data_IF_860441905862
#
_entry.id   IF_860441905862
#
_cell.length_a   1.000
_cell.length_b   1.000
_cell.length_c   1.000
_cell.angle_alpha   90.00
_cell.angle_beta   90.00
_cell.angle_gamma   90.00
#
_symmetry.space_group_name_H-M   'P 1'
#
loop_
_entity.id
_entity.type
_entity.pdbx_description
1 polymer ?
#
# COMPACT_ATOMS: atom_id res chain seq x y z
N UNK A 1 -1.97 -8.38 13.56
CA UNK A 1 -1.85 -7.27 13.77
C UNK A 1 -2.81 -6.16 13.40
N UNK A 2 -3.42 -5.25 13.94
CA UNK A 2 -5.06 -4.85 13.77
C UNK A 2 -4.52 -3.54 12.22
N UNK A 3 -5.28 -3.59 10.93
CA UNK A 3 -4.93 -2.43 9.71
C UNK A 3 -5.12 -0.76 10.47
N UNK A 4 -4.14 0.05 10.08
CA UNK A 4 -4.42 1.08 9.86
C UNK A 4 -6.00 1.83 9.75
N UNK A 5 -6.88 2.50 10.67
CA UNK A 5 -8.30 3.05 10.15
C UNK A 5 -8.39 4.08 9.16
N UNK A 6 -7.45 3.87 8.28
CA UNK A 6 -7.31 4.60 6.57
C UNK A 6 -9.32 4.73 6.34
N UNK A 7 -9.35 5.73 5.89
CA UNK A 7 -10.87 6.04 4.67
C UNK A 7 -10.53 5.01 3.46
N UNK A 8 -11.95 4.55 2.92
CA UNK A 8 -11.91 3.64 2.53
C UNK A 8 -12.77 4.14 1.30
N UNK A 9 -12.88 5.06 0.46
CA UNK A 9 -13.97 5.78 -0.71
C UNK A 9 -14.29 4.82 -1.43
N UNK A 10 -15.34 4.54 -1.78
CA UNK A 10 -15.88 3.37 -2.62
C UNK A 10 -17.02 4.32 -3.75
N UNK A 11 -16.95 3.61 -4.99
CA UNK A 11 -17.48 4.35 -5.85
C UNK A 11 -18.83 3.64 -5.90
N UNK A 12 -18.74 2.27 -5.70
CA UNK A 12 -20.13 1.28 -5.34
C UNK A 12 -20.13 0.31 -4.29
N UNK A 13 -21.16 -0.52 -4.00
CA UNK A 13 -20.94 -1.72 -3.31
C UNK A 13 -20.12 -2.51 -3.79
N UNK A 14 -19.10 -3.14 -3.06
CA UNK A 14 -17.90 -3.47 -3.46
C UNK A 14 -18.61 -5.22 -3.38
N UNK A 15 -17.99 -5.95 -4.36
CA UNK A 15 -18.00 -7.57 -4.43
C UNK A 15 -16.39 -7.87 -4.55
N UNK A 16 -16.30 -9.34 -4.34
CA UNK A 16 -14.88 -9.70 -4.29
C UNK A 16 -13.86 -9.41 -5.15
N UNK A 17 -14.48 -9.63 -6.36
CA UNK A 17 -13.58 -8.93 -8.03
C UNK A 17 -13.36 -7.26 -7.41
N UNK A 18 -13.68 -6.75 -7.27
CA UNK A 18 -13.38 -4.94 -7.20
C UNK A 18 -12.23 -4.85 -6.22
N UNK A 19 -11.67 -5.52 -5.80
CA UNK A 19 -10.24 -5.38 -4.66
C UNK A 19 -9.08 -6.11 -6.01
N UNK A 20 -9.53 -6.30 -6.68
CA UNK A 20 -8.67 -6.67 -7.65
C UNK A 20 -7.60 -5.31 -7.97
N UNK A 21 -6.17 -5.19 -8.01
CA UNK A 21 -5.39 -4.08 -8.48
C UNK A 21 -4.64 -4.33 -9.64
N UNK A 22 -5.18 -2.96 -10.63
CA UNK A 22 -3.69 -3.40 -12.05
C UNK A 22 -2.32 -2.73 -11.65
N UNK A 23 -2.18 -1.53 -11.10
CA UNK A 23 -1.45 -0.69 -10.27
C UNK A 23 -1.95 0.94 -9.80
N UNK A 24 -1.84 0.51 -8.31
CA UNK A 24 -1.36 1.49 -8.04
C UNK A 24 -0.94 2.75 -8.01
N UNK A 25 -1.50 3.66 -7.41
CA UNK A 25 -0.89 4.63 -7.46
C UNK A 25 -1.08 5.99 -6.41
N UNK A 26 -0.38 7.60 -6.03
CA UNK A 26 -0.89 8.65 -5.44
C UNK A 26 -1.53 8.95 -6.12
N UNK A 27 -2.34 9.59 -5.55
CA UNK A 27 -3.49 10.81 -6.22
C UNK A 27 -2.29 11.68 -6.00
N UNK A 28 -3.17 12.68 -7.51
CA UNK A 28 -2.26 14.08 -7.56
C UNK A 28 -2.46 15.24 -7.02
N UNK A 29 -1.59 16.43 -6.60
CA UNK A 29 -2.08 17.66 -6.14
C UNK A 29 -0.93 18.24 -7.21
N UNK A 30 -2.23 19.00 -7.77
CA UNK A 30 -1.49 19.68 -9.45
C UNK A 30 -0.07 18.53 -10.23
N UNK A 31 1.04 18.90 -9.94
CA UNK A 31 1.90 18.20 -10.19
C UNK A 31 3.07 17.11 -9.61
N UNK A 32 2.61 17.64 -8.28
CA UNK A 32 3.20 16.41 -7.10
C UNK A 32 2.04 15.57 -7.02
N UNK A 33 2.74 14.58 -6.22
CA UNK A 33 2.12 13.49 -5.85
C UNK A 33 1.26 13.90 -4.24
N UNK A 34 0.19 13.69 -4.15
CA UNK A 34 -0.68 13.56 -3.33
C UNK A 34 -0.10 12.59 -1.78
N UNK A 35 0.71 12.48 -1.00
CA UNK A 35 0.72 11.51 0.30
C UNK A 35 0.06 11.07 0.78
N UNK A 36 -1.63 12.14 1.31
CA UNK A 36 -2.69 11.92 2.08
C UNK A 36 -3.65 10.57 0.87
N UNK A 37 -3.47 10.79 -0.36
CA UNK A 37 -4.37 9.72 -0.72
C UNK A 37 -3.83 8.55 -2.06
N UNK A 38 -3.84 7.55 -1.93
CA UNK A 38 -3.66 6.14 -3.04
C UNK A 38 -4.74 5.75 -3.29
N UNK A 39 -5.00 5.95 -4.70
CA UNK A 39 -6.00 5.31 -5.68
C UNK A 39 -5.57 3.74 -6.11
N UNK A 40 -6.14 2.56 -5.34
CA UNK A 40 -6.25 1.55 -5.32
C UNK A 40 -6.51 0.86 -6.55
N UNK A 41 -7.44 1.30 -7.02
CA UNK A 41 -8.11 1.02 -8.43
C UNK A 41 -8.98 1.81 -8.88
N UNK A 42 -9.87 1.80 -9.73
CA UNK A 42 -11.13 2.58 -10.43
C UNK A 42 -12.23 2.58 -9.69
N UNK A 43 -12.42 1.28 -8.08
CA UNK A 43 -13.27 1.18 -7.22
C UNK A 43 -13.05 1.76 -6.07
N UNK A 44 -11.74 1.78 -5.12
CA UNK A 44 -11.33 2.38 -4.31
C UNK A 44 -10.65 3.31 -4.17
N UNK A 45 -10.75 4.38 -3.30
CA UNK A 45 -9.51 4.86 -2.89
C UNK A 45 -9.25 5.17 -1.34
N UNK A 46 -7.88 5.38 -1.05
CA UNK A 46 -7.63 5.26 -0.09
C UNK A 46 -7.18 6.21 0.99
N UNK A 47 -7.88 6.96 1.37
CA UNK A 47 -7.20 8.22 2.22
C UNK A 47 -7.32 8.86 3.35
N UNK A 48 -6.32 9.30 4.32
CA UNK A 48 -6.11 9.66 5.24
C UNK A 48 -4.62 8.96 5.55
N UNK A 49 -3.98 8.90 5.01
CA UNK A 49 -2.78 8.10 5.29
C UNK A 49 -1.83 9.61 6.04
N UNK A 50 -1.22 8.67 7.08
CA UNK A 50 -0.44 9.59 7.66
C UNK A 50 0.90 9.97 7.33
N UNK A 51 0.97 11.24 7.38
CA UNK A 51 2.88 11.65 6.63
C UNK A 51 4.20 11.24 7.33
N UNK A 52 3.64 10.75 8.85
CA UNK A 52 5.00 10.32 9.50
C UNK A 52 5.03 8.60 8.95
N UNK A 53 4.34 7.82 7.87
CA UNK A 53 4.51 6.67 6.99
C UNK A 53 5.34 6.53 6.42
N UNK A 54 6.03 7.54 5.81
CA UNK A 54 6.89 7.67 4.78
C UNK A 54 8.67 8.15 5.32
N UNK A 55 8.00 8.24 6.65
CA UNK A 55 9.60 8.59 7.34
C UNK A 55 10.22 6.91 6.91
N UNK A 56 9.41 5.97 7.53
CA UNK A 56 10.03 4.65 7.28
C UNK A 56 10.41 4.25 6.33
N UNK A 57 11.60 4.37 5.65
CA UNK A 57 12.55 4.10 4.34
C UNK A 57 13.14 2.76 4.73
N UNK A 58 12.91 1.58 3.54
CA UNK A 58 13.74 0.43 3.82
C UNK A 58 14.44 0.50 2.32
N UNK A 59 15.43 0.01 2.65
CA UNK A 59 16.51 0.18 1.14
C UNK A 59 16.35 1.79 0.25
N UNK A 60 16.57 2.74 0.65
CA UNK A 60 16.31 4.07 0.30
C UNK A 60 15.15 4.31 -0.09
N UNK A 61 14.47 3.76 -0.32
CA UNK A 61 13.21 3.65 -0.45
C UNK A 61 11.46 3.47 0.42
N UNK A 62 10.58 4.77 0.25
CA UNK A 62 9.51 4.52 1.63
C UNK A 62 8.57 3.12 1.49
N UNK A 63 8.29 3.17 2.27
CA UNK A 63 7.97 1.54 2.57
C UNK A 63 6.40 1.57 1.35
N UNK A 64 5.70 2.76 1.63
CA UNK A 64 4.15 2.23 1.15
C UNK A 64 4.43 2.33 -0.71
N UNK A 65 5.64 3.08 -1.11
CA UNK A 65 6.46 3.23 -2.61
C UNK A 65 6.61 1.36 -2.99
N UNK A 66 7.21 1.14 -1.93
CA UNK A 66 7.10 -0.83 -2.39
C UNK A 66 6.39 -1.48 -2.59
N UNK A 67 4.90 -1.38 -1.76
CA UNK A 67 3.78 -1.80 -2.08
C UNK A 67 2.84 -1.32 -3.46
N UNK A 68 2.84 0.03 -3.56
CA UNK A 68 2.55 0.44 -5.05
C UNK A 68 3.53 0.27 -6.22
N UNK A 69 5.03 0.05 -6.27
CA UNK A 69 5.30 -0.57 -7.17
C UNK A 69 5.11 -2.34 -7.55
N UNK A 70 5.19 -2.97 -6.42
CA UNK A 70 5.13 -4.60 -6.06
C UNK A 70 3.51 -5.20 -6.40
N UNK A 71 3.05 -4.83 -5.60
CA UNK A 71 1.68 -5.39 -6.16
C UNK A 71 0.78 -5.03 -6.62
N UNK A 72 1.18 -5.19 -8.03
CA UNK A 72 0.75 -5.22 -9.18
C UNK A 72 0.64 -5.92 -10.08
N UNK A 73 -0.34 -6.32 -11.54
CA UNK A 73 -0.33 -6.47 -12.64
C UNK A 73 1.01 -6.19 -13.88
N UNK A 74 2.27 -7.20 -13.59
CA UNK A 74 3.05 -7.03 -15.09
C UNK A 74 3.72 -7.86 -15.66
N UNK A 75 3.63 -7.69 -16.61
CA UNK A 75 4.15 -8.57 -17.82
C UNK A 75 5.61 -8.10 -17.82
N UNK A 76 6.79 -9.49 -18.03
CA UNK A 76 7.88 -9.11 -18.44
C UNK A 76 8.09 -9.32 -19.83
N UNK A 77 9.16 -8.29 -20.32
CA UNK A 77 8.90 -7.60 -21.74
C UNK A 77 9.60 -8.72 -22.37
N UNK A 78 10.85 -9.60 -21.79
CA UNK A 78 11.48 -10.44 -22.41
C UNK A 78 11.17 -12.28 -22.56
N UNK A 79 10.05 -11.94 -21.39
CA UNK A 79 10.13 -13.59 -20.54
C UNK A 79 8.67 -13.94 -21.45
N UNK A 80 7.50 -12.78 -21.34
CA UNK A 80 6.44 -12.61 -21.69
C UNK A 80 5.11 -12.94 -20.29
N UNK A 81 6.19 -13.23 -19.46
CA UNK A 81 5.34 -14.14 -18.11
C UNK A 81 4.80 -12.54 -16.93
N UNK A 82 3.42 -13.33 -16.83
CA UNK A 82 2.96 -11.90 -16.47
C UNK A 82 3.03 -12.14 -14.47
N UNK A 83 3.39 -11.26 -14.18
CA UNK A 83 3.45 -11.58 -12.59
C UNK A 83 1.71 -10.40 -11.97
N UNK A 84 0.83 -11.60 -11.87
CA UNK A 84 -0.12 -11.02 -10.82
C UNK A 84 -0.57 -11.29 -9.52
N UNK A 85 -0.01 -10.01 -8.83
CA UNK A 85 -0.21 -9.84 -7.33
C UNK A 85 -1.78 -10.53 -6.87
N UNK A 86 -2.46 -10.14 -7.66
CA UNK A 86 -3.92 -11.07 -6.91
C UNK A 86 -3.89 -12.26 -6.86
N UNK A 87 -3.44 -12.94 -7.89
CA UNK A 87 -3.68 -14.64 -7.85
C UNK A 87 -2.75 -15.13 -6.52
N UNK A 88 -1.96 -14.21 -5.77
CA UNK A 88 -1.92 -14.96 -4.38
C UNK A 88 -3.21 -14.46 -3.32
N UNK A 89 -3.59 -13.29 -3.54
CA UNK A 89 -4.84 -13.22 -2.78
C UNK A 89 -6.12 -13.79 -2.82
N UNK A 90 -6.81 -14.60 -4.01
CA UNK A 90 -7.32 -15.16 -4.68
C UNK A 90 -6.90 -16.59 -4.23
N UNK A 91 -5.64 -17.31 -4.26
CA UNK A 91 -5.25 -18.40 -4.83
C UNK A 91 -4.68 -18.98 -3.62
N UNK A 92 -4.58 -18.21 -2.76
CA UNK A 92 -3.54 -18.49 -1.62
C UNK A 92 -4.19 -17.94 -0.69
N UNK A 93 -3.70 -17.00 -0.42
CA UNK A 93 -4.83 -16.52 0.97
C UNK A 93 -6.27 -16.65 1.36
N UNK A 94 -6.95 -16.59 0.10
CA UNK A 94 -8.47 -17.12 -0.11
C UNK A 94 -9.08 -15.91 0.03
N UNK A 95 -8.55 -14.34 -0.05
CA UNK A 95 -8.93 -13.51 0.78
C UNK A 95 -8.73 -12.31 -0.28
N UNK A 96 -9.72 -12.11 -0.86
CA UNK A 96 -9.74 -11.08 -2.33
C UNK A 96 -9.17 -9.25 -1.93
N UNK A 97 -9.53 -9.29 -0.54
CA UNK A 97 -9.06 -7.87 -0.17
C UNK A 97 -7.99 -8.01 0.69
N UNK A 98 -7.46 -8.81 0.17
CA UNK A 98 -5.61 -8.81 1.11
C UNK A 98 -4.95 -8.12 0.72
N UNK A 99 -4.47 -7.80 -0.40
CA UNK A 99 -3.69 -6.40 -1.17
C UNK A 99 -4.06 -5.28 -0.19
N UNK A 100 -5.15 -5.30 0.19
CA UNK A 100 -5.87 -3.60 0.43
C UNK A 100 -5.60 -3.78 2.20
N UNK A 101 -5.61 -5.06 2.92
CA UNK A 101 -5.58 -4.96 4.00
C UNK A 101 -4.36 -5.09 4.54
N UNK A 102 -3.41 -5.63 3.69
CA UNK A 102 -1.93 -5.37 3.67
C UNK A 102 -1.32 -4.36 3.76
N UNK A 103 -1.52 -3.12 2.81
CA UNK A 103 -1.72 -1.94 2.41
C UNK A 103 -1.89 -1.30 3.95
N UNK A 104 -2.96 -1.58 4.48
CA UNK A 104 -3.35 -0.99 5.98
C UNK A 104 -2.58 -0.98 7.32
N UNK A 105 -2.09 -2.68 7.06
CA UNK A 105 -1.10 -3.19 7.68
C UNK A 105 0.20 -2.47 7.88
N UNK A 106 0.64 -2.41 6.82
CA UNK A 106 1.86 -1.85 6.32
C UNK A 106 1.81 -0.48 7.17
N UNK A 107 0.76 0.44 6.78
CA UNK A 107 1.10 1.73 7.23
C UNK A 107 1.33 1.86 9.04
N UNK A 108 -0.01 0.44 9.80
CA UNK A 108 0.19 0.41 10.88
C UNK A 108 2.32 0.07 11.34
N UNK A 109 2.46 -0.82 10.86
CA UNK A 109 3.93 -1.19 10.75
C UNK A 109 4.95 0.31 11.26
N UNK A 110 4.63 0.61 10.09
CA UNK A 110 5.52 1.77 9.35
C UNK A 110 5.47 3.11 10.80
N UNK A 111 4.24 3.76 11.63
CA UNK A 111 4.09 3.86 12.56
C UNK A 111 4.94 3.47 13.74
N UNK A 112 4.38 2.49 13.94
CA UNK A 112 4.84 1.86 15.63
C UNK A 112 6.39 1.33 14.84
N UNK A 113 6.96 1.36 14.00
CA UNK A 113 8.40 1.26 13.78
C UNK A 113 8.78 2.72 14.08
N UNK A 114 8.54 3.22 13.38
CA UNK A 114 8.56 4.73 13.61
C UNK A 114 8.72 5.40 15.40
N UNK A 115 7.91 4.83 15.85
CA UNK A 115 7.61 5.17 17.39
C UNK A 115 8.76 4.53 17.89
N UNK A 116 9.15 3.38 17.90
CA UNK A 116 10.14 2.50 18.73
C UNK A 116 11.65 2.97 18.42
N UNK A 117 11.59 3.90 17.07
CA UNK A 117 13.21 4.06 17.03
C UNK A 117 13.07 5.64 17.49
N UNK A 118 12.51 6.25 17.83
CA UNK A 118 12.24 7.29 18.28
C UNK A 118 12.20 7.74 19.44
N UNK A 119 11.99 6.39 20.06
CA UNK A 119 11.97 6.15 21.65
C UNK A 119 13.44 5.62 21.70
N UNK A 120 14.69 5.08 21.09
CA UNK A 120 15.79 4.71 20.99
C UNK A 120 16.68 5.93 22.07
N UNK A 121 17.25 5.55 23.03
CA UNK A 121 18.62 6.25 23.46
C UNK A 121 19.63 7.12 22.59
N UNK A 122 19.76 8.13 22.69
CA UNK A 122 20.77 8.72 21.92
C UNK A 122 22.09 8.04 22.24
N UNK A 123 23.04 7.98 20.69
CA UNK A 123 24.31 7.65 20.97
C UNK A 123 25.41 7.61 22.10
N UNK A 124 25.23 8.55 22.99
CA UNK A 124 26.28 8.80 23.74
C UNK A 124 27.62 9.20 23.22
N UNK A 125 27.54 9.97 22.36
CA UNK A 125 28.63 10.63 21.62
C UNK A 125 28.85 12.11 22.49
#
# INVERSE_FOLDING_TARGET
MKPYPVEIATTKKLSDKDYSVTQMRYAKNGKEKDLFTVIFNEHITIQGIPVEVYEYVVNGKQVLDWIIERYCVKTDKDSGIVNDANLWATETEKNPKYILELFQRIITVSLETMKIVKGLPGLGL
#
